data_IF_841704538291
#
_entry.id   IF_841704538291
#
_cell.length_a   1.000
_cell.length_b   1.000
_cell.length_c   1.000
_cell.angle_alpha   90.00
_cell.angle_beta   90.00
_cell.angle_gamma   90.00
#
_symmetry.space_group_name_H-M   'P 1'
#
loop_
_entity.id
_entity.type
_entity.pdbx_description
1 polymer ?
#
# COMPACT_ATOMS: atom_id res chain seq x y z
N UNK A 1 9.68 -9.04 -18.39
CA UNK A 1 10.00 -8.77 -16.85
C UNK A 1 8.92 -8.17 -16.20
N UNK A 2 8.59 -8.10 -15.05
CA UNK A 2 7.28 -7.40 -14.59
C UNK A 2 6.15 -8.75 -14.02
N UNK A 3 6.41 -9.97 -13.86
CA UNK A 3 5.42 -10.45 -12.71
C UNK A 3 5.73 -10.79 -11.02
N UNK A 4 6.49 -9.87 -10.62
CA UNK A 4 7.15 -9.98 -9.39
C UNK A 4 6.55 -9.69 -8.10
N UNK A 5 5.05 -9.18 -8.56
CA UNK A 5 4.98 -7.72 -7.18
C UNK A 5 3.61 -8.76 -6.27
N UNK A 6 3.17 -10.01 -6.39
CA UNK A 6 2.16 -10.71 -6.08
C UNK A 6 1.96 -11.45 -4.93
N UNK A 7 3.48 -13.26 -5.43
CA UNK A 7 3.64 -13.73 -4.45
C UNK A 7 4.68 -13.99 -3.27
N UNK A 8 5.02 -13.21 -3.28
CA UNK A 8 6.19 -12.78 -2.00
C UNK A 8 5.93 -12.27 -1.06
N UNK A 9 4.50 -11.62 -0.80
CA UNK A 9 4.23 -11.08 0.22
C UNK A 9 3.73 -12.24 1.65
N UNK A 10 3.18 -13.21 1.39
CA UNK A 10 2.86 -14.63 2.17
C UNK A 10 3.96 -14.99 3.30
N UNK A 11 5.61 -14.74 2.88
CA UNK A 11 6.46 -14.94 3.71
C UNK A 11 6.90 -13.67 5.12
N UNK A 12 6.23 -12.86 5.12
CA UNK A 12 6.54 -12.19 6.69
C UNK A 12 4.61 -11.73 7.30
N UNK A 13 4.61 -12.50 8.42
CA UNK A 13 3.84 -12.28 9.35
C UNK A 13 3.57 -13.39 10.76
N UNK A 14 4.30 -12.70 11.38
CA UNK A 14 4.02 -13.06 12.74
C UNK A 14 3.08 -12.12 13.38
N UNK A 15 2.15 -12.37 14.40
CA UNK A 15 1.13 -11.50 14.61
C UNK A 15 0.78 -10.11 14.45
N UNK A 16 1.90 -9.08 15.36
CA UNK A 16 1.88 -7.67 15.01
C UNK A 16 2.39 -7.02 13.67
N UNK A 17 3.03 -7.33 13.49
CA UNK A 17 3.75 -6.91 11.96
C UNK A 17 2.98 -6.58 10.92
N UNK A 18 1.97 -7.00 11.04
CA UNK A 18 1.40 -6.55 9.53
C UNK A 18 0.61 -5.47 9.04
N UNK A 19 0.62 -4.59 10.08
CA UNK A 19 0.20 -3.13 9.86
C UNK A 19 1.36 -2.24 9.34
N UNK A 20 2.27 -2.47 10.37
CA UNK A 20 3.65 -1.76 10.09
C UNK A 20 4.31 -2.25 8.60
N UNK A 21 4.39 -3.81 8.28
CA UNK A 21 5.03 -4.21 6.93
C UNK A 21 4.13 -3.71 5.67
N UNK A 22 2.64 -3.55 5.80
CA UNK A 22 1.75 -2.63 4.92
C UNK A 22 2.07 -1.05 4.78
N UNK A 23 2.66 -0.35 5.58
CA UNK A 23 2.92 0.53 6.19
C UNK A 23 4.44 0.77 5.14
N UNK A 24 5.40 -0.10 5.54
CA UNK A 24 6.58 -0.06 5.00
C UNK A 24 6.63 -0.20 3.40
N UNK A 25 5.92 -0.98 3.04
CA UNK A 25 5.53 -1.28 1.50
C UNK A 25 5.26 -0.25 1.04
N UNK A 26 4.11 0.24 1.34
CA UNK A 26 3.29 1.72 0.88
C UNK A 26 4.57 3.26 0.52
N UNK A 27 5.94 2.60 2.00
CA UNK A 27 6.67 3.86 1.37
C UNK A 27 7.43 3.14 0.17
N UNK A 28 7.89 2.14 -0.11
CA UNK A 28 8.73 1.76 -0.71
C UNK A 28 8.21 1.86 -2.50
N UNK A 29 6.75 1.77 -2.36
CA UNK A 29 6.74 2.14 -3.75
C UNK A 29 6.30 3.72 -3.85
N UNK A 30 5.99 4.24 -2.90
CA UNK A 30 5.70 6.03 -2.76
C UNK A 30 7.76 6.37 -3.20
N UNK A 31 8.37 6.45 -2.45
CA UNK A 31 9.86 6.16 -2.96
C UNK A 31 10.66 6.12 -4.13
N UNK A 32 10.13 4.96 -4.85
CA UNK A 32 10.62 4.42 -5.58
C UNK A 32 11.57 3.37 -5.35
N UNK A 33 12.20 2.74 -3.93
CA UNK A 33 13.15 1.91 -3.64
C UNK A 33 13.39 0.79 -4.51
N UNK A 34 14.13 0.71 -5.19
CA UNK A 34 14.06 -0.81 -6.20
C UNK A 34 12.94 -0.95 -7.29
N UNK A 35 12.17 0.04 -7.38
CA UNK A 35 10.96 0.19 -8.52
C UNK A 35 10.75 1.63 -9.25
N UNK A 36 10.08 1.66 -10.19
CA UNK A 36 9.76 2.94 -10.61
C UNK A 36 8.60 3.46 -9.61
N UNK A 37 8.52 4.77 -9.44
CA UNK A 37 7.52 5.11 -8.32
C UNK A 37 5.69 4.83 -8.55
N UNK A 38 5.07 4.27 -8.23
CA UNK A 38 4.05 4.04 -7.93
C UNK A 38 2.67 4.71 -6.97
N UNK A 39 2.38 5.55 -7.24
CA UNK A 39 1.61 6.14 -6.40
C UNK A 39 0.09 5.70 -5.99
N UNK A 40 -0.55 4.74 -6.79
CA UNK A 40 -1.51 4.17 -6.62
C UNK A 40 -1.18 2.76 -5.56
N UNK A 41 0.33 1.87 -6.00
CA UNK A 41 0.30 0.82 -4.97
C UNK A 41 0.73 1.51 -4.18
N UNK A 42 1.37 2.77 -3.41
CA UNK A 42 1.39 2.96 -2.69
C UNK A 42 0.62 3.30 -1.58
N UNK A 43 -0.53 4.03 -2.06
CA UNK A 43 -1.68 4.65 -1.59
C UNK A 43 -2.39 3.52 -1.09
N UNK A 44 -2.73 2.07 -1.75
CA UNK A 44 -3.22 1.25 -1.56
C UNK A 44 -3.16 0.27 -0.89
N UNK A 45 -1.60 0.37 -0.20
CA UNK A 45 -0.70 -0.43 0.53
C UNK A 45 -1.06 0.57 2.37
N UNK A 46 -0.75 1.70 2.00
CA UNK A 46 -1.33 2.77 3.08
C UNK A 46 -2.20 2.67 3.48
N UNK A 47 -3.33 2.43 2.61
CA UNK A 47 -4.68 2.68 3.17
C UNK A 47 -4.88 1.11 3.77
N UNK A 48 -4.64 -0.40 3.55
CA UNK A 48 -5.26 -1.34 4.03
C UNK A 48 -4.12 -0.89 5.42
N UNK A 49 -3.22 -0.72 5.69
CA UNK A 49 -2.36 -0.46 6.92
C UNK A 49 -3.23 0.39 8.04
N UNK A 50 -3.54 1.75 7.43
CA UNK A 50 -4.15 2.58 8.30
C UNK A 50 -5.51 1.81 8.79
N UNK A 51 -7.16 1.55 7.63
CA UNK A 51 -7.77 0.53 8.12
C UNK A 51 -7.04 -0.84 9.39
N UNK A 52 -5.87 -1.27 9.19
CA UNK A 52 -5.28 -2.20 10.23
C UNK A 52 -5.05 -1.72 11.55
N UNK A 53 -4.79 -0.14 11.96
CA UNK A 53 -4.72 0.89 12.80
C UNK A 53 -3.52 1.12 12.98
N UNK A 54 -2.36 1.32 11.80
CA UNK A 54 -1.60 2.29 11.61
C UNK A 54 -1.70 3.73 11.78
N UNK A 55 -1.64 4.88 12.97
CA UNK A 55 -1.75 6.28 12.44
C UNK A 55 -0.77 6.46 11.66
N UNK A 56 0.20 6.47 11.46
CA UNK A 56 1.41 6.64 10.75
C UNK A 56 1.35 6.26 9.37
N UNK A 57 0.48 5.03 8.71
CA UNK A 57 -0.10 4.74 7.46
C UNK A 57 -1.15 5.65 6.63
N UNK A 58 -1.94 6.28 7.99
CA UNK A 58 -3.11 6.93 7.76
C UNK A 58 -2.84 8.86 7.56
N UNK A 59 -1.57 9.15 8.05
CA UNK A 59 -0.98 9.97 7.59
C UNK A 59 -0.06 10.50 6.53
N UNK A 60 0.49 9.24 5.92
CA UNK A 60 1.54 9.19 4.74
C UNK A 60 0.43 9.02 3.88
N UNK A 61 -1.00 7.79 4.28
CA UNK A 61 -1.99 7.93 2.97
C UNK A 61 -2.57 9.49 2.23
N UNK A 62 -3.05 10.28 3.58
CA UNK A 62 -3.27 11.30 3.24
C UNK A 62 -2.62 12.75 2.31
N UNK A 63 -1.05 12.64 3.33
CA UNK A 63 -0.13 13.20 2.28
C UNK A 63 0.02 12.21 1.00
N UNK A 64 -0.02 11.38 0.64
CA UNK A 64 0.07 10.91 -1.24
C UNK A 64 -1.05 11.19 -1.92
N UNK A 65 -2.27 11.37 -0.85
CA UNK A 65 -3.42 11.94 -1.72
C UNK A 65 -3.66 12.93 -2.59
N UNK A 66 -2.80 14.41 -2.06
CA UNK A 66 -2.47 15.06 -2.37
C UNK A 66 -1.85 15.59 -3.47
N UNK A 67 -1.66 14.45 -4.07
CA UNK A 67 -0.82 13.78 -4.94
C UNK A 67 -1.04 13.58 -6.52
N UNK A 68 -2.11 12.86 -5.82
CA UNK A 68 -3.05 11.82 -6.80
C UNK A 68 -4.01 12.75 -7.33
N UNK A 69 -4.19 12.12 -8.30
CA UNK A 69 -5.41 12.50 -9.37
C UNK A 69 -6.55 11.60 -8.37
N UNK A 70 -7.96 12.43 -8.40
CA UNK A 70 -9.18 11.33 -8.69
C UNK A 70 -9.16 9.99 -9.18
N UNK A 71 -8.73 9.44 -10.73
CA UNK A 71 -8.89 8.55 -11.26
C UNK A 71 -7.57 7.77 -9.99
N UNK A 72 -6.52 8.45 -10.03
CA UNK A 72 -5.41 7.41 -9.02
C UNK A 72 -6.05 7.13 -8.11
N UNK A 73 -6.60 7.90 -7.12
CA UNK A 73 -7.18 7.76 -6.10
C UNK A 73 -7.89 6.59 -5.80
N UNK A 74 -9.29 6.82 -7.03
CA UNK A 74 -10.40 5.54 -6.86
C UNK A 74 -9.63 4.23 -7.68
N UNK A 75 -8.66 4.32 -8.21
CA UNK A 75 -8.17 2.94 -8.59
C UNK A 75 -7.28 2.17 -7.33
N UNK A 76 -6.28 3.00 -6.63
CA UNK A 76 -6.02 2.55 -5.50
C UNK A 76 -7.22 2.29 -4.63
N UNK A 77 -7.94 3.02 -4.27
CA UNK A 77 -9.09 2.42 -2.76
C UNK A 77 -9.92 1.06 -3.53
N UNK A 78 -9.63 0.96 -5.01
CA UNK A 78 -10.76 -0.39 -5.61
C UNK A 78 -9.73 -1.45 -5.67
N UNK A 79 -8.43 -1.29 -5.57
CA UNK A 79 -7.66 -2.37 -5.97
C UNK A 79 -7.05 -2.72 -4.10
N UNK A 80 -7.31 -1.91 -3.30
CA UNK A 80 -7.50 -2.09 -1.52
C UNK A 80 -8.46 -3.07 -1.31
N UNK A 81 -9.70 -2.89 -1.93
CA UNK A 81 -10.78 -3.10 -1.45
C UNK A 81 -11.27 -4.57 -2.02
N UNK A 82 -10.61 -4.94 -2.92
CA UNK A 82 -10.28 -6.14 -3.89
C UNK A 82 -9.36 -6.78 -2.84
N UNK A 83 -8.06 -6.56 -3.30
CA UNK A 83 -6.83 -7.15 -2.14
C UNK A 83 -7.64 -7.82 -0.54
N UNK A 84 -8.30 -7.19 0.26
CA UNK A 84 -9.22 -6.99 1.87
C UNK A 84 -9.90 -7.82 1.11
N UNK A 85 -10.83 -8.10 0.52
CA UNK A 85 -12.01 -9.38 0.27
C UNK A 85 -11.24 -10.74 -0.19
N UNK A 86 -10.05 -10.50 -0.47
CA UNK A 86 -9.14 -11.72 -1.36
C UNK A 86 -8.29 -12.52 0.23
N UNK A 87 -8.16 -11.84 1.38
CA UNK A 87 -7.07 -12.14 1.65
C UNK A 87 -7.74 -11.47 3.18
#
# INVERSE_FOLDING_TARGET
MARFEIRDIEMAAGGETRADTLCNLGLVYATGRGCKVDLIAAHKWLNIAAIRGSERAASLRADLARNMTKAELAEALRAARDWMTMH
#
